data_IF_400029529110
#
_entry.id   IF_400029529110
#
_cell.length_a   1.000
_cell.length_b   1.000
_cell.length_c   1.000
_cell.angle_alpha   90.00
_cell.angle_beta   90.00
_cell.angle_gamma   90.00
#
_symmetry.space_group_name_H-M   'P 1'
#
loop_
_entity.id
_entity.type
_entity.pdbx_description
1 polymer ?
#
# COMPACT_ATOMS: atom_id res chain seq x y z
N UNK A 1 5.00 2.22 28.16
CA UNK A 1 6.01 3.04 26.86
C UNK A 1 6.46 1.16 26.26
N UNK A 2 5.93 1.11 25.06
CA UNK A 2 6.73 -0.19 24.60
C UNK A 2 8.17 0.42 24.00
N UNK A 3 9.10 -0.76 24.59
CA UNK A 3 10.46 -0.75 24.58
C UNK A 3 10.83 -0.75 22.90
N UNK A 4 11.19 0.20 22.04
CA UNK A 4 11.45 0.32 20.92
C UNK A 4 12.38 -1.15 20.31
N UNK A 5 12.44 -1.60 19.41
CA UNK A 5 12.82 -2.60 18.80
C UNK A 5 14.60 -2.27 18.94
N UNK A 6 15.29 -2.67 19.15
CA UNK A 6 16.53 -2.86 18.74
C UNK A 6 16.94 -3.07 17.40
N UNK A 7 17.84 -2.53 16.41
CA UNK A 7 18.29 -2.85 14.84
C UNK A 7 18.09 -3.94 14.69
N UNK A 8 18.97 -4.82 15.28
CA UNK A 8 19.03 -6.11 15.36
C UNK A 8 17.71 -6.87 15.23
N UNK A 9 16.76 -6.81 16.09
CA UNK A 9 15.16 -7.77 16.55
C UNK A 9 14.65 -7.10 15.08
N UNK A 10 14.68 -5.98 14.63
CA UNK A 10 14.44 -5.29 13.37
C UNK A 10 15.12 -6.25 12.14
N UNK A 11 15.98 -6.22 11.94
CA UNK A 11 16.76 -6.87 10.83
C UNK A 11 15.98 -8.49 10.59
N UNK A 12 15.97 -9.15 12.26
CA UNK A 12 15.42 -10.67 12.07
C UNK A 12 14.20 -10.72 12.22
N UNK A 13 13.14 -9.64 12.42
CA UNK A 13 11.44 -10.29 12.20
C UNK A 13 11.92 -9.51 10.44
N UNK A 14 12.51 -8.67 10.05
CA UNK A 14 12.38 -8.37 8.74
C UNK A 14 12.71 -9.38 7.46
N UNK A 15 14.13 -9.88 7.91
CA UNK A 15 14.14 -11.23 7.06
C UNK A 15 12.80 -12.29 7.35
N UNK A 16 12.70 -12.58 8.33
CA UNK A 16 11.69 -13.91 8.52
C UNK A 16 10.04 -13.78 7.81
N UNK A 17 10.14 -12.10 7.79
CA UNK A 17 8.56 -11.85 6.73
C UNK A 17 9.15 -11.74 5.23
N UNK A 18 10.13 -11.45 4.94
CA UNK A 18 10.99 -11.82 3.58
C UNK A 18 10.98 -13.15 3.07
N UNK A 19 11.06 -13.90 4.01
CA UNK A 19 11.22 -15.47 3.98
C UNK A 19 9.97 -16.15 4.42
N UNK A 20 8.52 -15.57 4.34
CA UNK A 20 6.95 -15.65 4.46
C UNK A 20 6.77 -15.99 2.85
N UNK A 21 6.29 -17.43 3.14
CA UNK A 21 5.69 -18.36 1.98
C UNK A 21 4.23 -16.97 1.40
N UNK A 22 3.57 -16.39 1.76
CA UNK A 22 2.38 -15.99 1.99
C UNK A 22 2.72 -14.68 1.47
N UNK A 23 3.46 -14.03 1.84
CA UNK A 23 4.13 -12.31 1.05
C UNK A 23 5.25 -12.53 -0.13
N UNK A 24 5.71 -13.71 -0.22
CA UNK A 24 6.42 -14.14 -1.21
C UNK A 24 5.13 -14.26 -2.16
N UNK A 25 4.48 -14.84 -2.09
CA UNK A 25 3.28 -15.55 -3.19
C UNK A 25 2.72 -14.04 -3.52
N UNK A 26 2.37 -13.26 -2.42
CA UNK A 26 1.44 -12.11 -2.99
C UNK A 26 2.84 -10.63 -3.77
N UNK A 27 3.49 -10.81 -3.27
CA UNK A 27 4.93 -10.39 -4.19
C UNK A 27 4.88 -11.09 -5.65
N UNK A 28 5.53 -12.17 -5.82
CA UNK A 28 5.06 -12.47 -7.22
C UNK A 28 3.90 -12.61 -7.89
N UNK A 29 2.38 -12.47 -7.14
CA UNK A 29 1.33 -12.56 -8.07
C UNK A 29 1.39 -10.75 -8.39
N UNK A 30 2.11 -9.93 -7.54
CA UNK A 30 1.47 -8.99 -7.66
C UNK A 30 2.27 -7.98 -9.05
N UNK A 31 3.58 -8.36 -9.07
CA UNK A 31 4.40 -8.62 -10.14
C UNK A 31 4.34 -9.14 -11.23
N UNK A 32 3.64 -10.18 -11.54
CA UNK A 32 3.16 -11.33 -12.69
C UNK A 32 1.83 -10.59 -13.00
N UNK A 33 1.14 -9.76 -12.03
CA UNK A 33 -0.46 -9.71 -12.89
C UNK A 33 0.28 -8.15 -13.94
N UNK A 34 1.19 -7.46 -13.42
CA UNK A 34 1.97 -6.12 -14.11
C UNK A 34 2.46 -6.70 -15.59
N UNK A 35 2.05 -7.33 -16.52
CA UNK A 35 2.38 -7.59 -18.01
C UNK A 35 3.38 -6.84 -18.54
N UNK A 36 3.60 -5.41 -18.40
CA UNK A 36 4.89 -4.29 -18.91
C UNK A 36 5.79 -3.90 -17.97
N UNK A 37 5.63 -4.63 -16.47
CA UNK A 37 6.58 -4.19 -15.59
C UNK A 37 7.88 -4.00 -16.23
N UNK A 38 8.68 -2.73 -16.30
CA UNK A 38 9.94 -2.89 -16.47
C UNK A 38 10.96 -3.35 -14.99
N UNK A 39 11.97 -3.61 -15.12
CA UNK A 39 12.64 -3.91 -14.26
C UNK A 39 12.76 -2.54 -13.33
N UNK A 40 12.84 -1.49 -13.86
CA UNK A 40 12.84 -0.52 -13.07
C UNK A 40 12.25 -0.55 -12.15
N UNK A 41 10.60 -0.49 -12.44
CA UNK A 41 9.58 -0.41 -11.56
C UNK A 41 9.22 -1.03 -10.31
N UNK A 42 9.60 -2.71 -10.87
CA UNK A 42 10.03 -4.33 -9.42
C UNK A 42 10.44 -4.00 -8.72
N UNK A 43 12.00 -3.06 -9.36
CA UNK A 43 12.93 -2.83 -7.84
C UNK A 43 12.39 -1.63 -7.12
N UNK A 44 11.81 -0.71 -7.91
CA UNK A 44 10.91 0.39 -7.20
C UNK A 44 10.04 -0.32 -5.74
N UNK A 45 9.45 -0.77 -6.48
CA UNK A 45 8.07 -1.57 -5.47
C UNK A 45 8.91 -2.58 -4.49
N UNK A 46 9.51 -3.56 -4.75
CA UNK A 46 10.39 -4.34 -3.63
C UNK A 46 11.35 -2.87 -2.78
N UNK A 47 12.17 -2.03 -3.26
CA UNK A 47 12.45 -1.10 -2.16
C UNK A 47 11.83 -0.23 -1.45
N UNK A 48 10.08 0.20 -1.85
CA UNK A 48 9.54 0.91 -0.81
C UNK A 48 8.90 -0.12 -0.34
N UNK A 49 9.17 -1.66 -0.39
CA UNK A 49 8.41 -2.13 -0.08
C UNK A 49 9.20 -2.89 1.33
N UNK A 50 10.73 -2.49 1.16
CA UNK A 50 11.17 -3.48 2.23
C UNK A 50 11.94 -2.09 3.07
N UNK A 51 11.96 -0.94 3.22
CA UNK A 51 11.68 0.48 3.69
C UNK A 51 10.87 0.62 4.71
N UNK A 52 9.40 0.36 4.24
CA UNK A 52 8.23 0.18 5.08
C UNK A 52 7.74 -1.05 5.93
N UNK A 53 8.53 -2.08 5.56
CA UNK A 53 8.82 -3.16 5.85
C UNK A 53 9.45 -2.94 7.20
N UNK A 54 10.41 -2.33 7.26
CA UNK A 54 11.32 -2.08 9.12
C UNK A 54 10.60 -1.27 9.41
N UNK A 55 10.12 -0.09 8.61
CA UNK A 55 9.19 0.93 9.50
C UNK A 55 7.96 0.10 10.50
N UNK A 56 7.80 -0.50 9.42
CA UNK A 56 5.90 -1.62 10.28
C UNK A 56 6.56 -2.76 11.34
N UNK A 57 7.76 -2.78 11.38
CA UNK A 57 8.32 -4.03 12.36
C UNK A 57 8.76 -2.84 13.41
N UNK A 58 8.76 -1.37 13.19
CA UNK A 58 9.52 -1.01 14.60
C UNK A 58 8.34 -0.44 15.20
N UNK A 59 6.92 -0.39 14.43
CA UNK A 59 6.02 -0.16 15.45
C UNK A 59 5.20 -1.09 15.78
N UNK A 60 4.82 -2.80 15.27
CA UNK A 60 4.03 -3.00 15.64
C UNK A 60 4.29 -4.35 16.29
N UNK A 61 2.97 -4.78 17.13
CA UNK A 61 3.46 -6.22 18.02
C UNK A 61 3.26 -7.37 16.91
N UNK A 62 3.63 -8.51 17.56
CA UNK A 62 4.27 -9.51 16.72
C UNK A 62 2.72 -10.21 15.78
N UNK A 63 1.87 -10.20 16.65
CA UNK A 63 0.72 -10.61 16.10
C UNK A 63 -0.15 -10.97 14.61
N UNK A 64 0.08 -9.65 13.80
CA UNK A 64 -0.15 -8.88 12.74
C UNK A 64 0.57 -8.80 11.60
N UNK A 65 2.34 -8.87 11.60
CA UNK A 65 3.10 -8.60 10.92
C UNK A 65 3.36 -9.00 9.43
N UNK A 66 3.06 -10.18 8.93
CA UNK A 66 2.87 -10.86 8.20
C UNK A 66 1.56 -10.73 7.41
N UNK A 67 0.49 -10.44 7.85
CA UNK A 67 -0.72 -9.84 7.04
C UNK A 67 -0.42 -8.17 6.64
N UNK A 68 0.01 -7.69 7.44
CA UNK A 68 0.11 -6.35 7.21
C UNK A 68 1.49 -5.84 6.15
N UNK A 69 2.52 -7.07 6.10
CA UNK A 69 2.99 -6.97 5.13
C UNK A 69 2.44 -7.74 4.26
N UNK A 70 1.47 -8.62 3.89
CA UNK A 70 0.92 -8.81 2.42
C UNK A 70 0.08 -7.33 2.26
N UNK A 71 -0.50 -6.80 2.63
CA UNK A 71 -1.21 -5.52 2.40
C UNK A 71 -0.15 -3.91 2.12
N UNK A 72 1.01 -4.61 2.35
CA UNK A 72 2.38 -2.99 2.20
C UNK A 72 2.87 -3.74 0.88
N UNK A 73 2.38 -5.02 0.58
CA UNK A 73 2.54 -5.41 -1.08
C UNK A 73 1.94 -4.59 -2.20
N UNK A 74 0.61 -4.33 -1.75
CA UNK A 74 -0.33 -4.07 -2.55
C UNK A 74 -0.14 -2.39 -2.15
N UNK A 75 0.40 -1.83 -1.13
CA UNK A 75 0.54 -0.01 -0.97
C UNK A 75 1.85 0.39 -1.36
N UNK A 76 3.13 -0.88 -1.62
CA UNK A 76 4.15 -0.56 -2.46
C UNK A 76 3.83 -0.45 -4.04
N UNK A 77 2.90 -1.36 -4.57
CA UNK A 77 2.56 -1.18 -6.10
C UNK A 77 2.20 0.21 -5.90
N UNK A 78 1.10 0.33 -5.18
CA UNK A 78 0.11 1.70 -5.16
C UNK A 78 1.35 3.08 -5.56
N UNK A 79 2.30 2.86 -4.54
CA UNK A 79 3.28 4.20 -4.44
C UNK A 79 4.41 4.24 -5.49
N UNK A 80 4.88 3.24 -5.95
CA UNK A 80 5.61 3.12 -6.89
C UNK A 80 5.03 3.07 -8.31
N UNK A 81 4.16 2.84 -8.69
CA UNK A 81 3.38 2.80 -9.75
C UNK A 81 2.63 4.02 -10.33
N UNK A 82 2.14 4.87 -9.38
CA UNK A 82 1.29 6.29 -9.77
C UNK A 82 2.15 7.31 -8.36
N UNK A 83 3.44 7.69 -8.67
CA UNK A 83 3.72 8.58 -7.90
C UNK A 83 3.51 10.04 -8.09
N UNK A 84 2.55 10.71 -9.48
CA UNK A 84 1.96 12.12 -9.57
C UNK A 84 1.02 11.67 -8.36
N UNK A 85 0.41 11.05 -8.33
CA UNK A 85 -1.35 11.00 -7.64
C UNK A 85 -1.10 10.25 -5.70
N UNK A 86 0.56 10.53 -5.41
CA UNK A 86 0.40 10.21 -3.80
C UNK A 86 0.14 11.35 -3.25
N UNK A 87 -0.17 12.74 -3.75
CA UNK A 87 -0.46 13.49 -3.17
C UNK A 87 -2.25 13.65 -2.70
N UNK A 88 -2.89 13.19 -3.34
CA UNK A 88 -4.11 12.87 -3.40
C UNK A 88 -4.14 11.43 -2.45
N UNK A 89 -3.41 10.41 -3.19
CA UNK A 89 -3.63 9.29 -2.47
C UNK A 89 -2.95 8.95 -1.01
N UNK A 90 -1.84 9.65 -0.38
CA UNK A 90 -1.65 9.08 1.09
C UNK A 90 -1.77 10.68 1.71
N UNK A 91 -2.28 12.00 1.01
CA UNK A 91 -2.47 13.28 1.46
C UNK A 91 -3.89 12.81 2.93
N UNK A 92 -3.46 14.21 2.85
CA UNK A 92 -4.96 14.04 4.34
C UNK A 92 -6.33 15.19 3.41
N UNK A 93 -7.01 14.67 3.50
CA UNK A 93 -8.48 15.77 3.56
C UNK A 93 -9.30 15.73 4.82
N UNK A 94 -10.45 17.03 4.95
CA UNK A 94 -11.02 17.11 6.11
C UNK A 94 -12.12 15.55 5.90
N UNK A 95 -12.26 14.62 5.02
CA UNK A 95 -12.73 13.15 5.49
C UNK A 95 -11.77 12.15 5.72
N UNK A 96 -10.56 12.60 6.27
CA UNK A 96 -9.90 11.70 6.36
C UNK A 96 -8.51 11.22 5.81
N UNK A 97 -7.54 10.26 5.77
CA UNK A 97 -6.55 9.66 4.73
C UNK A 97 -7.05 9.85 3.44
N UNK A 98 -6.57 10.12 2.48
CA UNK A 98 -6.94 9.69 0.83
C UNK A 98 -7.10 7.76 0.35
N UNK A 99 -6.09 7.36 0.85
CA UNK A 99 -6.81 5.88 0.48
C UNK A 99 -8.14 5.42 1.48
N UNK A 100 -8.05 5.73 2.97
CA UNK A 100 -9.52 5.73 3.59
C UNK A 100 -10.62 5.91 3.22
N UNK A 101 -11.12 7.29 2.36
CA UNK A 101 -11.66 7.75 1.75
C UNK A 101 -11.72 6.81 0.03
N UNK A 102 -11.28 6.30 -0.41
CA UNK A 102 -11.26 5.67 -1.81
C UNK A 102 -11.80 4.23 -1.04
N UNK A 103 -11.08 3.85 0.01
CA UNK A 103 -11.43 1.89 0.05
C UNK A 103 -13.09 1.94 0.72
N UNK A 104 -13.33 3.00 1.63
CA UNK A 104 -15.00 3.31 2.09
C UNK A 104 -15.83 3.34 0.62
N UNK A 105 -15.17 3.97 -0.42
CA UNK A 105 -15.99 4.41 -1.46
C UNK A 105 -15.59 3.45 -2.78
N UNK A 106 -15.06 2.30 -2.37
CA UNK A 106 -14.53 1.24 -3.81
C UNK A 106 -15.93 0.73 -4.19
N UNK A 107 -16.81 0.35 -3.79
CA UNK A 107 -18.00 -0.66 -3.92
C UNK A 107 -18.96 0.09 -4.50
N UNK A 108 -18.77 1.54 -4.06
CA UNK A 108 -19.87 2.67 -5.00
C UNK A 108 -19.22 3.34 -6.20
N UNK A 109 -19.97 3.48 -7.18
CA UNK A 109 -19.65 3.96 -7.95
C UNK A 109 -19.78 5.96 -8.21
N UNK A 110 -20.80 6.27 -7.50
CA UNK A 110 -21.16 7.54 -7.10
C UNK A 110 -20.24 8.24 -6.25
N UNK A 111 -20.50 7.26 -5.03
CA UNK A 111 -19.20 7.56 -3.94
C UNK A 111 -17.69 7.63 -4.05
N UNK A 112 -17.37 6.59 -4.95
CA UNK A 112 -16.28 6.50 -5.69
C UNK A 112 -15.70 7.78 -6.77
N UNK A 113 -17.10 8.48 -7.53
CA UNK A 113 -16.19 9.24 -8.69
C UNK A 113 -16.69 10.81 -7.38
N UNK A 114 -17.36 10.62 -6.19
CA UNK A 114 -16.85 11.84 -5.22
C UNK A 114 -15.51 12.06 -4.69
N UNK A 115 -15.27 10.67 -4.12
CA UNK A 115 -13.88 10.50 -3.73
C UNK A 115 -12.66 11.08 -4.31
N UNK A 116 -12.89 10.56 -5.78
CA UNK A 116 -12.09 10.96 -6.87
C UNK A 116 -11.61 12.66 -7.01
N UNK A 117 -12.90 13.23 -6.78
CA UNK A 117 -12.61 14.45 -7.54
C UNK A 117 -11.90 15.45 -5.82
N UNK A 118 -12.45 14.74 -4.34
CA UNK A 118 -12.55 15.49 -3.42
C UNK A 118 -10.92 15.31 -2.78
N UNK A 119 -10.10 14.39 -3.67
CA UNK A 119 -8.73 14.02 -3.53
C UNK A 119 -7.79 14.58 -4.92
N UNK A 120 -8.53 15.70 -5.65
CA UNK A 120 -7.84 16.14 -7.04
C UNK A 120 -7.54 15.01 -7.91
N UNK A 121 -7.88 13.61 -7.94
CA UNK A 121 -7.77 12.97 -8.38
C UNK A 121 -8.26 12.51 -10.42
N UNK A 122 -8.99 13.92 -10.10
CA UNK A 122 -9.71 13.80 -11.55
C UNK A 122 -9.20 14.19 -12.87
N UNK A 123 -7.62 14.63 -13.29
CA UNK A 123 -7.04 15.09 -14.12
C UNK A 123 -6.76 13.74 -15.12
N UNK A 124 -6.64 14.28 -16.26
CA UNK A 124 -6.68 12.86 -17.41
C UNK A 124 -5.48 12.04 -16.98
N UNK A 125 -4.46 12.50 -16.44
CA UNK A 125 -2.89 11.99 -15.94
C UNK A 125 -3.08 10.89 -14.98
N UNK A 126 -4.52 10.91 -14.02
CA UNK A 126 -4.80 10.39 -13.07
C UNK A 126 -5.72 9.28 -13.54
N UNK A 127 -5.62 8.87 -14.72
CA UNK A 127 -7.09 7.67 -15.27
C UNK A 127 -6.71 6.29 -14.75
N UNK A 128 -5.52 6.38 -15.44
CA UNK A 128 -5.16 4.85 -15.05
C UNK A 128 -4.36 4.60 -13.29
N UNK A 129 -4.39 5.71 -12.64
CA UNK A 129 -4.09 5.62 -11.29
C UNK A 129 -5.70 5.35 -11.02
N UNK A 130 -6.80 5.83 -10.79
CA UNK A 130 -8.18 5.56 -10.60
C UNK A 130 -8.52 4.05 -10.69
N UNK A 131 -8.67 3.73 -11.76
CA UNK A 131 -9.06 2.56 -12.41
C UNK A 131 -8.34 1.39 -11.66
N UNK A 132 -6.84 1.31 -11.48
CA UNK A 132 -6.00 -0.06 -10.56
C UNK A 132 -5.88 0.51 -9.28
N UNK A 133 -6.06 2.03 -9.20
CA UNK A 133 -6.47 1.84 -7.16
C UNK A 133 -7.78 1.51 -6.54
N UNK A 134 -8.76 1.39 -7.64
CA UNK A 134 -10.08 0.59 -7.06
C UNK A 134 -10.31 -1.24 -7.36
N UNK A 135 -9.45 -0.89 -8.24
CA UNK A 135 -9.36 -2.81 -8.69
C UNK A 135 -8.45 -3.41 -7.50
N UNK A 136 -7.62 -2.50 -6.94
CA UNK A 136 -6.51 -3.31 -5.74
C UNK A 136 -7.60 -3.47 -5.02
N UNK A 137 -8.02 -1.84 -4.70
CA UNK A 137 -8.72 -2.21 -3.07
C UNK A 137 -10.36 -3.02 -3.32
N UNK A 138 -10.61 -3.25 -4.15
CA UNK A 138 -11.92 -4.24 -4.38
C UNK A 138 -11.40 -5.67 -4.40
N UNK A 139 -9.99 -5.50 -5.16
CA UNK A 139 -9.92 -7.54 -5.01
C UNK A 139 -8.74 -7.74 -3.85
N UNK A 140 -8.61 -6.98 -2.73
CA UNK A 140 -7.64 -7.23 -1.36
C UNK A 140 -8.24 -6.58 -0.28
N UNK A 141 -8.07 -7.10 0.87
CA UNK A 141 -8.22 -6.10 1.87
C UNK A 141 -8.24 -4.68 2.16
N UNK A 142 -8.80 -3.50 1.16
CA UNK A 142 -8.63 -2.27 1.14
C UNK A 142 -8.75 -1.27 2.56
N UNK A 143 -9.40 -2.02 3.63
CA UNK A 143 -9.54 -1.28 4.68
C UNK A 143 -8.25 -1.17 5.13
N UNK A 144 -7.82 -2.29 5.06
CA UNK A 144 -6.38 -2.96 5.78
C UNK A 144 -5.20 -2.09 5.37
N UNK A 145 -5.51 -2.22 3.80
CA UNK A 145 -4.27 -1.39 2.77
C UNK A 145 -4.50 -0.04 3.61
N UNK A 146 -5.48 0.72 3.49
CA UNK A 146 -5.61 2.33 4.08
C UNK A 146 -5.57 2.15 4.86
N UNK A 147 -5.97 1.92 5.93
CA UNK A 147 -5.40 1.56 7.72
C UNK A 147 -3.84 1.40 7.61
N UNK A 148 -3.13 0.99 6.93
CA UNK A 148 -1.68 0.23 6.86
C UNK A 148 -1.12 2.19 6.24
N UNK A 149 -1.52 2.26 5.25
CA UNK A 149 -1.13 3.88 4.85
C UNK A 149 -1.25 4.84 5.79
N UNK A 150 -2.56 4.96 5.86
CA UNK A 150 -2.47 6.34 7.17
C UNK A 150 -1.76 6.50 8.49
N UNK A 151 -1.01 5.15 8.39
CA UNK A 151 -0.20 4.66 9.96
C UNK A 151 1.39 5.02 9.14
N UNK A 152 1.61 4.97 8.21
CA UNK A 152 2.91 5.29 7.65
C UNK A 152 3.14 6.32 7.12
N UNK A 153 2.54 7.34 6.55
CA UNK A 153 2.13 8.48 5.49
C UNK A 153 1.41 9.51 6.16
#
# INVERSE_FOLDING_TARGET
MPVARTEEQVAAVAAMVEHDTRVRERMAERLRDQRTLSVREAKRILTVWQFYLRVLVRFDDRRAVVEQACHLVVLAEIIARWPAAQRGLLGRVPAGHGLEVLAGAAEDDWGWARAVRELGLHAAEHRGCVGGVRELLRRYDGDGIAALAARLT
#
